data_IF_588392675852
#
_entry.id   IF_588392675852
#
_cell.length_a   1.000
_cell.length_b   1.000
_cell.length_c   1.000
_cell.angle_alpha   90.00
_cell.angle_beta   90.00
_cell.angle_gamma   90.00
#
_symmetry.space_group_name_H-M   'P 1'
#
loop_
_entity.id
_entity.type
_entity.pdbx_description
1 polymer ?
#
# COMPACT_ATOMS: atom_id res chain seq x y z
N UNK A 1 2.71 -3.94 23.48
CA UNK A 1 1.91 -2.77 22.93
C UNK A 1 0.96 -3.30 21.50
N UNK A 2 0.02 -2.92 21.56
CA UNK A 2 -1.09 -3.03 20.58
C UNK A 2 -0.41 -2.28 19.60
N UNK A 3 -0.80 -2.36 18.02
CA UNK A 3 0.39 -1.53 17.00
C UNK A 3 -1.07 -1.30 16.21
N UNK A 4 -1.42 -0.15 15.49
CA UNK A 4 -2.21 0.22 14.41
C UNK A 4 -1.62 -0.56 13.20
N UNK A 5 -2.26 -1.00 12.41
CA UNK A 5 -1.42 -1.68 10.85
C UNK A 5 -3.05 -1.01 9.92
N UNK A 6 -2.44 -0.54 9.07
CA UNK A 6 -2.69 0.36 7.91
C UNK A 6 -2.69 -0.80 6.95
N UNK A 7 -3.60 -1.53 5.82
CA UNK A 7 -2.94 -1.95 4.80
C UNK A 7 -4.14 -1.99 3.75
N UNK A 8 -3.27 -1.27 2.63
CA UNK A 8 -3.25 -0.14 1.51
C UNK A 8 -3.35 -1.32 0.12
N UNK A 9 -4.54 -2.01 0.08
CA UNK A 9 -5.10 -2.81 -1.24
C UNK A 9 -4.90 -1.76 -2.23
N UNK A 10 -4.01 -2.23 -3.21
CA UNK A 10 -4.05 -1.01 -4.63
C UNK A 10 -5.27 -2.40 -5.77
N UNK A 11 -5.08 -3.35 -5.90
CA UNK A 11 -5.88 -4.57 -6.57
C UNK A 11 -7.12 -4.22 -6.80
N UNK A 12 -7.48 -3.86 -8.16
CA UNK A 12 -8.86 -4.12 -8.59
C UNK A 12 -9.44 -5.10 -8.68
N UNK A 13 -8.91 -6.01 -8.42
CA UNK A 13 -10.17 -7.25 -8.12
C UNK A 13 -10.64 -7.88 -6.79
N UNK A 14 -11.45 -7.75 -6.43
CA UNK A 14 -12.27 -7.67 -5.66
C UNK A 14 -11.65 -9.51 -5.19
N UNK A 15 -11.40 -10.17 -3.80
CA UNK A 15 -10.81 -11.37 -3.81
C UNK A 15 -9.93 -11.76 -4.57
N UNK A 16 -9.24 -10.70 -5.43
CA UNK A 16 -8.13 -11.47 -6.09
C UNK A 16 -6.79 -11.79 -5.08
N UNK A 17 -5.54 -12.18 -5.94
CA UNK A 17 -4.68 -13.06 -5.40
C UNK A 17 -4.30 -12.15 -3.87
N UNK A 18 -3.64 -10.52 -4.88
CA UNK A 18 -3.13 -9.49 -3.75
C UNK A 18 -4.43 -9.07 -2.63
N UNK A 19 -5.57 -8.99 -2.64
CA UNK A 19 -7.00 -8.86 -2.02
C UNK A 19 -7.06 -10.18 -0.38
N UNK A 20 -6.54 -11.19 -1.19
CA UNK A 20 -6.37 -12.59 -0.38
C UNK A 20 -5.10 -12.59 0.45
N UNK A 21 -3.91 -12.09 -0.04
CA UNK A 21 -2.96 -11.96 0.92
C UNK A 21 -3.00 -11.11 1.94
N UNK A 22 -3.56 -9.49 1.72
CA UNK A 22 -3.72 -8.29 2.62
C UNK A 22 -4.82 -9.20 3.59
N UNK A 23 -6.04 -10.16 3.00
CA UNK A 23 -6.64 -10.43 4.16
C UNK A 23 -6.15 -11.90 5.40
N UNK A 24 -4.90 -12.60 4.67
CA UNK A 24 -4.25 -13.73 5.57
C UNK A 24 -3.32 -12.40 6.31
N UNK A 25 -2.69 -11.30 6.23
CA UNK A 25 -1.55 -10.53 6.38
C UNK A 25 -2.97 -9.94 7.99
N UNK A 26 -3.89 -9.35 7.64
CA UNK A 26 -4.82 -8.59 8.51
C UNK A 26 -4.65 -9.96 9.33
N UNK A 27 -5.72 -11.37 8.76
CA UNK A 27 -5.65 -11.97 10.07
C UNK A 27 -4.87 -12.31 11.39
N UNK A 28 -3.20 -12.64 10.25
CA UNK A 28 -2.52 -12.90 11.58
C UNK A 28 -2.02 -11.76 12.20
N UNK A 29 -2.05 -10.68 11.83
CA UNK A 29 -1.78 -9.10 12.99
C UNK A 29 -3.08 -9.40 13.45
N UNK A 30 -4.55 -9.66 13.40
CA UNK A 30 -5.09 -9.28 14.60
C UNK A 30 -5.31 -10.43 15.79
N UNK A 31 -4.88 -11.76 15.27
CA UNK A 31 -4.46 -13.04 16.05
C UNK A 31 -2.99 -12.37 17.10
N UNK A 32 -2.15 -11.25 16.32
CA UNK A 32 -1.05 -11.09 17.31
C UNK A 32 -1.56 -10.20 18.21
N UNK A 33 -3.00 -9.54 18.60
CA UNK A 33 -3.39 -8.31 19.30
C UNK A 33 -2.74 -7.05 18.55
N UNK A 34 -3.04 -6.80 17.59
CA UNK A 34 -2.79 -5.56 16.66
C UNK A 34 -4.66 -4.49 16.81
N UNK A 35 -4.87 -3.66 16.16
CA UNK A 35 -6.02 -3.15 15.57
C UNK A 35 -5.21 -3.02 14.03
N UNK A 36 -6.44 -3.41 12.96
CA UNK A 36 -6.07 -3.67 11.38
C UNK A 36 -7.46 -2.80 10.66
N UNK A 37 -6.78 -2.01 10.20
CA UNK A 37 -7.96 -1.10 8.49
C UNK A 37 -6.97 -1.77 7.61
N UNK A 38 -8.42 -2.31 6.71
CA UNK A 38 -8.22 -2.64 5.28
C UNK A 38 -8.75 -1.77 4.38
N UNK A 39 -7.79 -0.94 3.78
CA UNK A 39 -8.51 -0.28 3.03
C UNK A 39 -8.42 -0.74 1.34
N UNK A 40 -9.45 -1.02 0.86
CA UNK A 40 -9.25 -1.21 -0.78
C UNK A 40 -9.47 0.37 -2.03
N UNK A 41 -8.34 0.54 -2.72
CA UNK A 41 -8.05 1.91 -2.92
C UNK A 41 -9.04 2.05 -4.24
N UNK A 42 -9.69 1.08 -4.92
CA UNK A 42 -10.67 0.75 -5.83
C UNK A 42 -11.88 1.23 -5.37
N UNK A 43 -12.21 0.83 -4.27
CA UNK A 43 -13.58 1.58 -3.51
C UNK A 43 -13.31 3.05 -3.07
N UNK A 44 -12.20 3.45 -3.02
CA UNK A 44 -12.44 4.85 -2.62
C UNK A 44 -11.65 6.18 -3.94
N UNK A 45 -12.44 7.77 -3.89
CA UNK A 45 -11.87 8.54 -5.13
C UNK A 45 -10.43 9.02 -4.62
N UNK A 46 -9.64 8.88 -5.52
CA UNK A 46 -8.31 9.23 -5.44
C UNK A 46 -7.83 9.57 -6.47
N UNK A 47 -7.93 11.11 -6.94
CA UNK A 47 -7.20 11.63 -8.23
C UNK A 47 -6.03 11.49 -8.22
N UNK A 48 -5.73 11.55 -9.57
CA UNK A 48 -4.02 11.54 -9.55
C UNK A 48 -3.49 13.21 -8.73
N UNK A 49 -2.26 12.98 -8.29
CA UNK A 49 -1.90 14.62 -7.90
C UNK A 49 -1.21 15.63 -9.40
N UNK A 50 -2.31 17.01 -9.35
CA UNK A 50 -1.93 17.54 -10.19
C UNK A 50 -0.74 18.57 -10.53
N UNK A 51 0.11 18.16 -9.21
CA UNK A 51 1.60 19.35 -9.04
C UNK A 51 1.36 20.45 -8.90
N UNK A 52 -0.05 21.14 -8.10
CA UNK A 52 -0.55 22.38 -8.13
C UNK A 52 0.39 23.14 -6.98
N UNK A 53 1.09 22.51 -6.30
CA UNK A 53 1.43 22.82 -5.40
C UNK A 53 0.57 24.03 -3.57
N UNK A 54 -0.66 23.60 -3.95
CA UNK A 54 -1.93 24.11 -3.31
C UNK A 54 -1.78 23.83 -1.88
N UNK A 55 -1.42 22.56 -1.85
CA UNK A 55 -1.47 21.80 -0.05
C UNK A 55 -0.27 22.70 0.62
N UNK A 56 1.33 22.88 0.41
CA UNK A 56 2.15 23.54 0.75
C UNK A 56 2.38 24.84 1.03
N UNK A 57 1.11 25.58 0.59
CA UNK A 57 0.78 27.31 1.05
C UNK A 57 -0.67 26.49 2.04
N UNK A 58 -1.26 26.13 1.98
CA UNK A 58 -2.66 25.31 2.71
C UNK A 58 -1.89 24.95 4.08
N UNK A 59 -1.17 24.25 4.27
CA UNK A 59 -1.66 23.60 5.64
C UNK A 59 -1.56 21.79 5.57
N UNK A 60 -0.79 21.97 4.21
CA UNK A 60 -1.15 19.85 3.86
C UNK A 60 -2.86 19.92 3.41
N UNK A 61 -3.69 21.14 3.11
CA UNK A 61 -4.60 20.65 3.08
C UNK A 61 -4.99 20.20 1.00
N UNK A 62 -5.50 19.82 0.47
CA UNK A 62 -5.45 19.45 -0.93
C UNK A 62 -6.34 19.65 -1.57
N UNK A 63 -6.10 20.95 -2.82
CA UNK A 63 -7.15 21.51 -3.18
C UNK A 63 -8.67 20.33 -4.06
N UNK A 64 -7.71 18.48 -4.31
CA UNK A 64 -8.85 17.70 -4.35
C UNK A 64 -9.54 17.28 -3.41
N UNK A 65 -11.11 17.24 -3.39
CA UNK A 65 -12.49 17.19 -2.55
C UNK A 65 -12.12 15.47 -2.99
N UNK A 66 -11.43 14.66 -2.32
CA UNK A 66 -12.21 12.79 -2.71
C UNK A 66 -11.50 12.42 -1.44
N UNK A 67 -11.24 11.31 -1.41
CA UNK A 67 -11.28 10.09 -0.60
C UNK A 67 -9.87 9.97 0.46
N UNK A 68 -8.84 10.65 -0.02
CA UNK A 68 -7.25 11.16 0.19
C UNK A 68 -7.14 11.94 1.31
N UNK A 69 -7.83 12.75 1.82
CA UNK A 69 -7.95 13.37 3.33
C UNK A 69 -7.85 12.27 4.15
N UNK A 70 -8.86 11.69 4.45
CA UNK A 70 -8.86 10.20 5.13
C UNK A 70 -7.91 9.13 5.51
N UNK A 71 -7.67 8.99 4.35
CA UNK A 71 -6.51 7.74 3.73
C UNK A 71 -5.06 8.44 4.51
N UNK A 72 -4.82 9.34 3.99
CA UNK A 72 -3.60 10.32 4.46
C UNK A 72 -3.67 10.08 5.98
N UNK A 73 -5.12 10.82 6.58
CA UNK A 73 -4.39 10.74 8.47
C UNK A 73 -4.66 9.88 8.56
N UNK A 74 -5.55 8.43 8.13
CA UNK A 74 -5.12 6.77 8.89
C UNK A 74 -3.74 6.75 8.28
N UNK A 75 -2.82 7.14 7.12
CA UNK A 75 -1.39 6.92 7.42
C UNK A 75 -0.51 7.23 8.50
N UNK A 76 -1.00 8.68 8.09
CA UNK A 76 -0.44 9.25 9.76
C UNK A 76 -0.66 8.69 11.38
N UNK A 77 -1.38 7.78 11.01
CA UNK A 77 -2.33 7.53 12.26
C UNK A 77 -1.55 6.06 12.62
N UNK A 78 -1.24 5.43 11.71
CA UNK A 78 -0.97 3.98 11.64
C UNK A 78 0.44 4.05 12.38
N UNK A 79 0.70 2.92 13.17
CA UNK A 79 2.39 2.28 13.07
C UNK A 79 2.94 1.23 12.30
N UNK A 80 2.26 0.80 11.20
CA UNK A 80 2.41 -0.37 10.57
C UNK A 80 1.80 0.38 8.91
N UNK A 81 2.39 0.40 7.70
CA UNK A 81 2.00 0.39 6.86
C UNK A 81 2.28 -0.77 5.67
N UNK A 82 1.06 -1.43 5.52
CA UNK A 82 1.05 -2.69 4.48
C UNK A 82 0.90 -1.89 2.93
N UNK A 83 1.96 -2.05 2.39
CA UNK A 83 1.41 -1.92 0.88
C UNK A 83 1.32 -2.69 -0.13
N UNK A 84 -0.05 -3.01 -0.80
CA UNK A 84 -0.05 -4.67 -1.71
C UNK A 84 -0.38 -3.67 -3.42
N UNK A 85 0.06 -4.12 -4.03
CA UNK A 85 0.20 -4.39 -5.32
C UNK A 85 0.23 -5.38 -6.05
N UNK A 86 -0.73 -6.03 -7.41
CA UNK A 86 -0.13 -6.91 -8.47
C UNK A 86 0.72 -6.23 -9.00
N UNK A 87 1.68 -6.64 -9.93
CA UNK A 87 2.95 -6.08 -10.77
C UNK A 87 1.77 -5.75 -12.16
N UNK A 88 1.85 -4.74 -12.47
CA UNK A 88 1.78 -4.29 -13.61
C UNK A 88 2.22 -3.56 -14.68
N UNK A 89 2.92 -4.37 -15.60
CA UNK A 89 3.81 -3.98 -16.45
C UNK A 89 5.46 -3.44 -15.33
N UNK A 90 5.53 -4.46 -14.65
CA UNK A 90 6.70 -4.31 -13.53
C UNK A 90 6.47 -2.83 -12.78
N UNK A 91 5.68 -2.72 -12.68
CA UNK A 91 5.68 -1.86 -11.87
C UNK A 91 4.03 -1.58 -10.94
N UNK A 92 4.32 -1.19 -9.58
CA UNK A 92 2.92 -0.82 -8.97
C UNK A 92 1.42 -0.29 -9.74
N UNK A 93 0.45 -0.71 -9.39
CA UNK A 93 -0.74 -0.27 -10.12
C UNK A 93 -1.12 1.27 -9.96
N UNK A 94 -1.79 1.61 -11.11
CA UNK A 94 -2.36 3.47 -10.79
C UNK A 94 -2.69 3.54 -9.57
N UNK A 95 -3.49 2.91 -9.01
CA UNK A 95 -4.20 3.65 -7.92
C UNK A 95 -3.72 3.50 -6.77
N UNK A 96 -2.54 2.67 -6.17
CA UNK A 96 -2.06 2.66 -5.33
C UNK A 96 -0.85 3.72 -5.29
N UNK A 97 -0.26 4.14 -6.43
CA UNK A 97 0.71 4.61 -6.85
C UNK A 97 -0.58 6.73 -6.74
N UNK A 98 -1.33 6.81 -7.34
CA UNK A 98 -2.21 7.98 -6.80
C UNK A 98 -1.89 8.26 -5.60
N UNK A 99 -2.44 6.79 -4.68
CA UNK A 99 -2.32 7.42 -3.36
C UNK A 99 -0.73 7.57 -2.43
N UNK A 100 0.19 7.17 -3.06
CA UNK A 100 1.45 7.66 -2.68
C UNK A 100 1.60 8.92 -3.19
N UNK A 101 1.53 9.33 -4.13
CA UNK A 101 1.71 10.49 -5.13
C UNK A 101 1.22 12.08 -4.20
N UNK A 102 0.25 11.30 -3.64
CA UNK A 102 -1.03 12.35 -2.60
C UNK A 102 -0.19 12.62 -1.52
N UNK A 103 0.52 11.78 -1.06
CA UNK A 103 0.90 11.88 0.48
C UNK A 103 1.93 13.22 0.48
N UNK A 104 1.96 13.74 -0.59
CA UNK A 104 2.85 15.08 -0.93
C UNK A 104 2.49 16.19 0.08
N UNK A 105 0.96 15.96 0.04
CA UNK A 105 0.46 16.96 1.10
C UNK A 105 0.42 16.68 2.61
N UNK A 106 1.20 16.06 3.28
CA UNK A 106 1.40 15.79 4.30
C UNK A 106 2.45 14.45 4.71
N UNK A 107 3.54 14.43 3.99
CA UNK A 107 4.16 13.56 3.70
C UNK A 107 5.49 13.41 4.60
N UNK A 108 5.66 14.69 5.43
CA UNK A 108 6.36 15.24 6.64
C UNK A 108 6.07 14.48 7.94
N UNK A 109 4.22 14.09 8.26
CA UNK A 109 3.83 13.85 9.22
C UNK A 109 3.74 12.46 9.15
N UNK A 110 4.27 11.68 7.80
CA UNK A 110 3.68 10.00 7.77
C UNK A 110 5.57 9.76 8.21
N UNK A 111 5.44 9.33 9.23
CA UNK A 111 7.16 9.24 9.90
C UNK A 111 7.41 7.73 11.17
N UNK A 112 8.32 7.13 10.99
CA UNK A 112 8.34 6.30 12.16
C UNK A 112 7.30 5.10 11.61
N UNK A 113 7.77 4.52 10.36
CA UNK A 113 6.48 3.51 10.35
C UNK A 113 7.39 2.21 9.31
N UNK A 114 6.60 1.50 10.12
CA UNK A 114 6.94 -0.12 9.71
C UNK A 114 6.37 -0.33 8.68
N UNK A 115 6.87 -0.67 7.58
CA UNK A 115 6.56 -1.04 6.08
C UNK A 115 6.70 -2.83 6.22
N UNK A 116 5.70 -3.21 5.29
CA UNK A 116 5.84 -3.98 4.86
C UNK A 116 5.05 -4.40 3.50
N UNK A 117 5.31 -5.11 2.81
CA UNK A 117 5.02 -4.96 1.00
C UNK A 117 4.50 -6.68 0.44
N UNK A 118 3.72 -6.53 -0.09
CA UNK A 118 2.75 -8.06 -0.65
C UNK A 118 2.82 -7.08 -2.30
N UNK A 119 3.72 -8.15 -3.07
CA UNK A 119 3.36 -8.11 -4.47
C UNK A 119 2.77 -9.39 -5.18
N UNK A 120 1.51 -9.29 -5.97
CA UNK A 120 1.37 -10.66 -6.57
C UNK A 120 1.62 -10.64 -8.08
N UNK A 121 1.30 -11.59 -8.96
CA UNK A 121 2.63 -11.74 -10.10
C UNK A 121 2.01 -12.63 -10.70
N UNK A 122 1.79 -12.76 -11.98
CA UNK A 122 1.58 -13.69 -13.26
C UNK A 122 3.09 -14.47 -13.63
N UNK A 123 3.90 -13.64 -13.56
CA UNK A 123 5.26 -14.53 -14.06
C UNK A 123 6.04 -15.39 -12.87
N UNK A 124 6.44 -16.36 -12.81
CA UNK A 124 6.96 -17.30 -12.02
C UNK A 124 8.40 -17.13 -11.60
N UNK A 125 8.79 -15.62 -12.07
CA UNK A 125 10.82 -15.49 -11.66
C UNK A 125 10.25 -14.33 -10.65
N UNK A 126 11.14 -14.85 -9.30
CA UNK A 126 11.11 -13.59 -8.52
C UNK A 126 11.53 -12.02 -9.06
N UNK A 127 12.71 -12.10 -9.70
CA UNK A 127 12.77 -10.94 -10.45
C UNK A 127 11.69 -9.83 -10.86
N UNK A 128 10.96 -10.58 -11.67
CA UNK A 128 9.62 -9.48 -11.57
C UNK A 128 8.91 -8.59 -11.23
N UNK A 129 9.23 -8.99 -9.93
CA UNK A 129 8.97 -8.11 -8.73
C UNK A 129 9.41 -6.81 -8.32
N UNK A 130 11.09 -7.18 -8.47
CA UNK A 130 12.25 -6.01 -8.14
C UNK A 130 11.77 -4.67 -8.12
N UNK A 131 11.17 -4.10 -9.76
CA UNK A 131 10.79 -2.80 -9.82
C UNK A 131 10.04 -2.41 -9.13
N UNK A 132 8.77 -3.31 -9.19
CA UNK A 132 7.51 -3.19 -8.12
C UNK A 132 8.27 -2.35 -6.61
N UNK A 133 8.98 -3.50 -5.97
CA UNK A 133 9.72 -3.66 -4.68
C UNK A 133 10.65 -1.98 -4.98
N UNK A 134 10.74 -1.57 -5.92
CA UNK A 134 11.96 -0.50 -6.09
C UNK A 134 11.14 1.28 -6.08
N UNK A 135 9.91 0.63 -6.27
CA UNK A 135 8.78 1.79 -6.00
C UNK A 135 8.58 1.89 -4.46
N UNK A 136 7.64 0.68 -3.98
CA UNK A 136 7.66 0.82 -2.52
C UNK A 136 8.75 1.42 -1.60
N UNK A 137 9.99 0.94 -1.62
CA UNK A 137 11.59 1.39 -1.43
C UNK A 137 11.85 2.70 -1.27
N UNK A 138 11.72 2.85 -2.79
CA UNK A 138 11.60 4.38 -3.00
C UNK A 138 10.74 5.84 -1.95
N UNK A 139 9.75 4.99 -2.00
CA UNK A 139 8.62 5.66 -1.08
C UNK A 139 9.01 5.51 0.55
N UNK A 140 9.13 4.70 0.89
CA UNK A 140 9.86 4.64 1.97
C UNK A 140 11.11 5.21 2.67
N UNK A 141 11.70 5.35 1.43
CA UNK A 141 12.88 6.16 1.35
C UNK A 141 12.74 7.61 1.99
N UNK A 142 11.51 8.10 1.64
CA UNK A 142 11.06 9.44 1.77
C UNK A 142 10.54 9.31 3.16
N UNK A 143 10.20 8.36 3.55
CA UNK A 143 9.85 8.80 5.17
C UNK A 143 10.71 8.44 5.85
N UNK A 144 10.65 9.48 6.87
CA UNK A 144 11.55 9.36 8.22
C UNK A 144 11.87 8.71 9.06
N UNK A 145 12.29 7.51 9.38
CA UNK A 145 12.56 6.33 10.90
C UNK A 145 11.83 5.50 9.41
N UNK A 146 11.22 5.01 8.52
CA UNK A 146 10.98 4.00 8.07
C UNK A 146 11.52 2.58 8.21
N UNK A 147 11.46 1.39 8.28
CA UNK A 147 11.75 -0.27 8.68
C UNK A 147 10.87 -0.43 7.50
N UNK A 148 11.70 -1.64 6.90
CA UNK A 148 11.00 -2.76 6.26
C UNK A 148 11.42 -3.82 7.16
N UNK A 149 10.34 -4.47 7.19
CA UNK A 149 9.81 -5.35 8.36
C UNK A 149 9.47 -6.58 7.11
N UNK A 150 9.08 -6.75 6.21
CA UNK A 150 8.78 -7.71 5.51
C UNK A 150 8.03 -7.46 3.85
N UNK A 151 8.54 -8.76 3.45
CA UNK A 151 8.29 -8.80 1.81
C UNK A 151 7.42 -10.21 1.78
N UNK A 152 5.93 -10.20 1.02
CA UNK A 152 5.67 -11.12 0.44
C UNK A 152 4.93 -11.27 -1.04
N UNK A 153 6.06 -12.08 -1.61
CA UNK A 153 5.63 -12.59 -3.37
C UNK A 153 4.90 -13.64 -3.67
N UNK A 154 3.47 -13.29 -3.91
CA UNK A 154 2.90 -14.50 -4.90
C UNK A 154 3.30 -14.23 -6.29
N UNK A 155 4.11 -15.16 -6.40
CA UNK A 155 4.23 -15.19 -7.64
C UNK A 155 3.54 -16.04 -8.75
N UNK A 156 3.16 -16.56 -10.36
CA UNK A 156 3.08 -17.39 -10.63
C UNK A 156 1.85 -17.10 -10.52
N UNK A 157 0.63 -16.18 -10.25
CA UNK A 157 -0.27 -16.41 -10.12
C UNK A 157 -1.39 -15.26 -10.49
N UNK A 158 -1.82 -16.00 -11.94
CA UNK A 158 -2.35 -14.91 -12.68
C UNK A 158 -4.26 -14.80 -12.42
N UNK A 159 -4.55 -16.54 -12.12
CA UNK A 159 -6.30 -16.63 -12.03
C UNK A 159 -6.39 -15.87 -10.47
N UNK A 160 -7.50 -15.11 -10.33
CA UNK A 160 -8.00 -15.18 -9.15
C UNK A 160 -8.50 -16.30 -7.95
N UNK A 161 -7.52 -16.30 -6.98
CA UNK A 161 -7.56 -17.41 -5.62
C UNK A 161 -6.33 -18.02 -6.08
N UNK A 162 -5.59 -17.87 -7.20
CA UNK A 162 -4.70 -19.39 -7.31
C UNK A 162 -3.45 -18.75 -6.17
N UNK A 163 -3.09 -17.92 -5.48
CA UNK A 163 -2.55 -17.55 -4.51
C UNK A 163 -2.78 -18.84 -3.28
N UNK A 164 -4.13 -18.96 -3.25
CA UNK A 164 -4.07 -20.40 -1.43
C UNK A 164 -3.29 -21.50 -1.74
N UNK A 165 -3.16 -21.92 -3.18
CA UNK A 165 -2.08 -23.24 -3.55
C UNK A 165 -1.05 -23.22 -3.62
N UNK A 166 -0.48 -21.68 -3.11
CA UNK A 166 1.25 -21.15 -3.23
C UNK A 166 2.01 -21.32 -1.89
N UNK A 167 3.25 -21.07 -1.71
CA UNK A 167 3.88 -20.81 -0.92
C UNK A 167 4.41 -19.45 -0.73
N UNK A 168 3.48 -18.76 -0.70
CA UNK A 168 3.86 -17.05 -0.95
C UNK A 168 3.24 -16.59 0.64
#
# INVERSE_FOLDING_TARGET
MSKKVLILSGSPRKNGNSDLLCDEFMRGALESGNEVEKIRITEKKVSPCSACYYCRDHGGVCVHKDDMADILQKMVDADVLVLASPVYFYSINAQLKAVIDRTVARWLEVKNKEFYYIVTMADEAYASADTTLACFRGYADCVDGAVEKGVVIGNGVYEPGKVKNTSA
#
